data_IF_205226962349
#
_entry.id   IF_205226962349
#
_cell.length_a   1.000
_cell.length_b   1.000
_cell.length_c   1.000
_cell.angle_alpha   90.00
_cell.angle_beta   90.00
_cell.angle_gamma   90.00
#
_symmetry.space_group_name_H-M   'P 1'
#
loop_
_entity.id
_entity.type
_entity.pdbx_description
1 polymer ?
#
# COMPACT_ATOMS: atom_id res chain seq x y z
N UNK A 1 -14.73 7.14 14.86
CA UNK A 1 -13.90 5.81 14.94
C UNK A 1 -12.48 5.52 15.79
N UNK A 2 -12.35 4.92 16.55
CA UNK A 2 -10.83 4.11 17.10
C UNK A 2 -10.04 4.44 15.42
N UNK A 3 -8.75 4.97 16.21
CA UNK A 3 -7.34 5.47 15.26
C UNK A 3 -6.59 4.03 14.98
N UNK A 4 -6.69 3.06 15.66
CA UNK A 4 -6.21 1.71 15.36
C UNK A 4 -7.24 1.36 14.42
N UNK A 5 -8.35 1.41 14.70
CA UNK A 5 -9.46 0.53 13.59
C UNK A 5 -8.83 1.27 12.05
N UNK A 6 -8.95 2.68 11.71
CA UNK A 6 -8.38 3.03 10.98
C UNK A 6 -6.89 2.43 10.09
N UNK A 7 -5.91 2.43 11.25
CA UNK A 7 -4.85 2.28 10.65
C UNK A 7 -4.64 0.46 10.67
N UNK A 8 -5.34 -0.30 10.92
CA UNK A 8 -5.70 -1.72 10.71
C UNK A 8 -6.33 -1.50 9.05
N UNK A 9 -7.74 -0.42 8.80
CA UNK A 9 -7.90 -0.56 7.65
C UNK A 9 -6.78 -0.07 6.28
N UNK A 10 -6.25 0.61 6.90
CA UNK A 10 -5.04 1.41 5.79
C UNK A 10 -4.00 0.01 5.39
N UNK A 11 -4.15 -0.78 6.63
CA UNK A 11 -3.01 -1.56 6.18
C UNK A 11 -3.84 -2.79 5.23
N UNK A 12 -5.10 -2.69 5.45
CA UNK A 12 -5.28 -4.22 4.87
C UNK A 12 -5.41 -3.43 3.63
N UNK A 13 -6.16 -2.47 3.70
CA UNK A 13 -6.45 -1.98 1.23
C UNK A 13 -5.08 -1.97 1.04
N UNK A 14 -3.83 -1.66 1.56
CA UNK A 14 -2.94 -1.87 1.59
C UNK A 14 -2.19 -3.42 0.58
N UNK A 15 -2.42 -4.44 1.61
CA UNK A 15 -2.43 -5.60 1.21
C UNK A 15 -3.40 -5.93 -0.04
N UNK A 16 -4.70 -5.75 -0.05
CA UNK A 16 -5.20 -6.52 -1.01
C UNK A 16 -5.01 -5.48 -1.79
N UNK A 17 -4.38 -4.26 -2.32
CA UNK A 17 -3.98 -3.81 -3.51
C UNK A 17 -2.82 -4.70 -3.87
N UNK A 18 -1.66 -4.67 -2.90
CA UNK A 18 -0.30 -5.56 -3.19
C UNK A 18 -0.93 -6.88 -3.93
N UNK A 19 -1.97 -7.71 -3.43
CA UNK A 19 -2.07 -9.14 -3.69
C UNK A 19 -3.36 -8.90 -5.47
N UNK A 20 -3.81 -8.20 -5.60
CA UNK A 20 -5.00 -7.94 -7.06
C UNK A 20 -4.61 -6.56 -7.59
N UNK A 21 -3.40 -5.96 -7.47
CA UNK A 21 -3.50 -4.73 -8.55
C UNK A 21 -2.53 -5.38 -9.74
N UNK A 22 -3.08 -5.01 -10.98
CA UNK A 22 -2.59 -4.49 -12.28
C UNK A 22 -1.15 -4.17 -12.00
N UNK A 23 -0.69 -3.46 -11.43
CA UNK A 23 0.96 -3.10 -11.30
C UNK A 23 1.80 -4.07 -10.63
N UNK A 24 1.14 -5.35 -10.26
CA UNK A 24 2.33 -6.66 -9.99
C UNK A 24 2.92 -6.84 -11.44
N UNK A 25 2.46 -6.87 -12.70
CA UNK A 25 3.10 -7.16 -14.10
C UNK A 25 4.39 -5.77 -13.88
N UNK A 26 4.62 -4.80 -13.04
CA UNK A 26 5.65 -3.84 -13.20
C UNK A 26 6.48 -4.18 -12.35
N UNK A 27 5.93 -4.68 -10.82
CA UNK A 27 6.36 -4.63 -9.67
C UNK A 27 6.72 -6.26 -10.37
N UNK A 28 7.36 -7.48 -11.02
CA UNK A 28 7.82 -8.65 -11.13
C UNK A 28 8.95 -7.86 -11.13
N UNK A 29 9.53 -7.44 -12.65
CA UNK A 29 11.59 -7.75 -13.30
C UNK A 29 11.67 -6.48 -11.84
N UNK A 30 11.01 -5.46 -10.81
CA UNK A 30 11.23 -4.86 -10.38
C UNK A 30 12.33 -6.10 -8.86
N UNK A 31 10.88 -6.62 -8.48
CA UNK A 31 11.19 -7.34 -7.47
C UNK A 31 12.16 -8.77 -7.94
N UNK A 32 12.00 -9.59 -8.95
CA UNK A 32 13.11 -10.39 -9.40
C UNK A 32 14.80 -9.89 -9.29
N UNK A 33 15.15 -8.59 -9.45
CA UNK A 33 16.30 -7.96 -9.14
C UNK A 33 16.48 -7.55 -7.48
N UNK A 34 15.45 -7.18 -7.06
CA UNK A 34 16.08 -6.68 -5.55
C UNK A 34 15.50 -8.01 -4.44
N UNK A 35 14.82 -9.01 -4.78
CA UNK A 35 15.11 -10.10 -4.09
C UNK A 35 16.73 -10.87 -3.82
N UNK A 36 16.51 -10.82 -2.39
CA UNK A 36 17.45 -11.71 -1.75
C UNK A 36 17.67 -12.82 -2.15
N UNK A 37 19.56 -13.67 -2.61
CA UNK A 37 19.61 -14.74 -2.98
C UNK A 37 18.95 -15.89 -2.80
N UNK A 38 19.25 -16.19 -1.02
CA UNK A 38 18.84 -16.62 -0.04
C UNK A 38 17.50 -17.15 -0.86
N UNK A 39 16.42 -16.62 -1.56
CA UNK A 39 15.31 -17.27 -1.91
C UNK A 39 15.24 -17.65 -3.36
N UNK A 40 14.98 -18.80 -3.62
CA UNK A 40 14.63 -19.86 -5.06
C UNK A 40 14.26 -18.89 -5.94
N UNK A 41 14.78 -18.55 -7.36
CA UNK A 41 14.21 -17.20 -8.51
C UNK A 41 12.87 -18.32 -8.61
N UNK A 42 11.76 -18.74 -8.07
CA UNK A 42 10.66 -19.16 -8.91
C UNK A 42 9.79 -18.42 -8.92
N UNK A 43 8.69 -18.39 -9.56
CA UNK A 43 7.59 -17.40 -10.18
C UNK A 43 7.30 -17.36 -8.75
N UNK A 44 6.41 -18.40 -7.89
CA UNK A 44 5.77 -18.19 -6.71
C UNK A 44 6.77 -17.14 -6.07
N UNK A 45 7.63 -17.07 -6.23
CA UNK A 45 8.35 -16.42 -5.14
C UNK A 45 8.64 -14.64 -5.45
N UNK A 46 8.91 -14.77 -6.84
CA UNK A 46 9.14 -13.42 -7.32
C UNK A 46 7.37 -12.49 -7.13
N UNK A 47 6.19 -13.41 -7.25
CA UNK A 47 5.15 -13.04 -7.32
C UNK A 47 4.82 -11.98 -5.31
N UNK A 48 5.29 -13.54 -4.79
CA UNK A 48 4.92 -13.20 -3.28
C UNK A 48 5.93 -11.44 -3.26
N UNK A 49 7.11 -11.52 -3.53
CA UNK A 49 8.36 -10.05 -3.51
C UNK A 49 7.35 -9.27 -4.34
N UNK A 50 6.89 -9.40 -5.23
CA UNK A 50 5.64 -8.47 -6.00
C UNK A 50 4.82 -7.83 -5.17
N UNK A 51 4.10 -8.74 -4.51
CA UNK A 51 2.94 -8.14 -4.23
C UNK A 51 3.42 -7.80 -2.82
N UNK A 52 4.43 -8.12 -1.97
CA UNK A 52 5.14 -7.21 -1.02
C UNK A 52 5.37 -5.18 -1.50
N UNK A 53 6.09 -5.35 -2.26
CA UNK A 53 6.53 -4.21 -3.22
C UNK A 53 5.01 -3.45 -3.74
N UNK A 54 3.90 -3.66 -3.81
CA UNK A 54 3.27 -3.20 -4.20
C UNK A 54 2.65 -2.64 -2.99
N UNK A 55 2.07 -3.01 -1.98
CA UNK A 55 1.79 -3.31 -0.66
C UNK A 55 2.17 -2.05 -0.40
N UNK A 56 3.63 -2.42 0.09
CA UNK A 56 4.25 -1.51 1.09
C UNK A 56 4.65 0.09 0.30
N UNK A 57 4.38 0.24 -1.45
CA UNK A 57 4.32 1.24 -1.85
C UNK A 57 2.93 1.67 -1.90
N UNK A 58 1.95 1.02 -2.02
CA UNK A 58 0.72 1.60 -1.37
C UNK A 58 0.21 2.31 -0.26
N UNK A 59 1.16 1.62 0.82
CA UNK A 59 0.92 1.88 2.20
C UNK A 59 2.06 3.47 2.51
N UNK A 60 3.29 3.55 1.66
CA UNK A 60 4.38 4.40 2.08
C UNK A 60 3.66 5.67 0.80
N UNK A 61 3.05 5.88 -0.03
CA UNK A 61 2.81 6.66 -1.01
C UNK A 61 1.51 7.32 -0.57
N UNK A 62 0.90 6.39 -0.34
CA UNK A 62 -0.58 7.21 0.74
C UNK A 62 -0.75 8.15 1.80
N UNK A 63 0.73 7.42 2.46
CA UNK A 63 1.06 8.04 3.86
C UNK A 63 1.29 9.45 3.55
N UNK A 64 2.33 9.35 1.96
CA UNK A 64 2.55 11.18 1.73
C UNK A 64 1.33 12.26 2.10
N UNK A 65 0.26 12.16 1.34
CA UNK A 65 -0.80 13.47 1.79
C UNK A 65 -0.89 13.65 3.46
N UNK A 66 -0.99 12.44 3.86
CA UNK A 66 -0.97 12.36 5.79
C UNK A 66 -0.33 13.08 6.32
N UNK A 67 1.31 12.58 5.75
CA UNK A 67 2.16 13.25 6.37
C UNK A 67 2.14 14.83 6.08
N UNK A 68 2.14 15.37 5.07
CA UNK A 68 2.05 16.70 4.54
C UNK A 68 1.08 17.62 5.15
N UNK A 69 -0.36 16.97 5.75
CA UNK A 69 -1.64 17.71 6.51
C UNK A 69 -1.02 17.73 7.79
N UNK A 70 -0.43 16.76 8.17
CA UNK A 70 0.28 17.32 10.01
C UNK A 70 1.26 18.05 9.70
N UNK A 71 1.82 18.45 8.88
CA UNK A 71 3.35 19.16 8.75
C UNK A 71 2.54 20.45 8.31
N UNK A 72 1.70 20.90 7.81
CA UNK A 72 0.86 22.35 7.60
C UNK A 72 0.18 22.79 8.24
N UNK A 73 -0.69 22.14 8.83
CA UNK A 73 -1.74 22.25 9.76
C UNK A 73 -1.08 22.38 11.12
N UNK A 74 -1.56 23.19 11.92
CA UNK A 74 -0.98 23.66 13.23
C UNK A 74 -1.82 22.55 14.20
N UNK A 75 -1.58 22.01 15.20
CA UNK A 75 -2.21 20.74 16.12
C UNK A 75 -3.02 19.74 15.67
N UNK A 76 -2.54 19.68 14.14
CA UNK A 76 -2.99 18.26 13.12
C UNK A 76 -2.43 17.22 13.48
N UNK A 77 -0.82 17.00 14.37
CA UNK A 77 0.26 15.76 14.48
C UNK A 77 -0.68 14.83 15.89
N UNK A 78 -0.78 13.34 15.01
CA UNK A 78 -1.44 12.35 15.20
C UNK A 78 -2.82 12.47 15.51
N UNK A 79 -3.35 13.33 14.61
CA UNK A 79 -4.92 13.75 14.61
C UNK A 79 -5.76 12.62 14.02
N UNK A 80 -7.04 12.16 14.28
CA UNK A 80 -8.24 11.19 13.59
C UNK A 80 -7.85 11.70 11.97
N UNK A 81 -7.71 13.13 11.43
CA UNK A 81 -7.89 13.52 10.46
C UNK A 81 -6.56 12.76 9.39
N UNK A 82 -5.53 13.33 9.95
CA UNK A 82 -4.21 12.99 9.14
C UNK A 82 -4.51 10.96 8.69
N UNK A 83 -5.03 10.17 10.22
CA UNK A 83 -5.47 8.88 9.28
C UNK A 83 -6.02 8.75 8.49
N UNK A 84 -7.59 9.42 8.46
CA UNK A 84 -8.68 9.52 7.51
C UNK A 84 -8.08 9.68 6.12
N UNK A 85 -7.35 10.96 5.52
CA UNK A 85 -6.47 11.24 5.01
C UNK A 85 -5.55 10.10 3.96
N UNK A 86 -4.74 9.64 5.27
CA UNK A 86 -4.07 8.18 4.62
C UNK A 86 -5.18 7.37 4.40
N UNK A 87 -6.47 6.70 5.03
CA UNK A 87 -7.32 5.78 4.78
C UNK A 87 -7.97 5.73 2.87
N UNK A 88 -7.85 7.65 2.49
CA UNK A 88 -8.69 7.76 1.49
C UNK A 88 -7.58 7.38 0.73
N UNK A 89 -6.27 8.06 0.55
CA UNK A 89 -4.89 7.97 -0.04
C UNK A 89 -4.96 6.45 -0.20
N UNK A 90 -4.67 5.27 0.34
CA UNK A 90 -4.89 3.99 0.03
C UNK A 90 -6.33 3.56 -0.77
N UNK A 91 -7.22 4.04 -0.41
CA UNK A 91 -8.48 3.55 -0.73
C UNK A 91 -8.27 4.20 -2.28
N UNK A 92 -7.83 4.86 -2.61
CA UNK A 92 -8.09 6.05 -4.25
C UNK A 92 -6.65 4.66 -5.21
N UNK A 93 -5.58 4.56 -4.04
CA UNK A 93 -4.59 3.88 -4.73
C UNK A 93 -5.04 2.34 -4.95
N UNK A 94 -6.09 1.31 -4.43
CA UNK A 94 -6.19 0.70 -4.19
C UNK A 94 -7.52 0.29 -5.42
N UNK A 95 -8.17 1.42 -6.23
CA UNK A 95 -9.02 1.27 -7.28
C UNK A 95 -9.24 0.37 -8.52
N UNK A 96 -7.63 0.30 -8.60
CA UNK A 96 -7.31 -0.38 -9.86
C UNK A 96 -7.19 -2.13 -9.57
N UNK A 97 -6.79 -2.17 -8.26
CA UNK A 97 -6.79 -3.82 -7.61
C UNK A 97 -8.48 -4.15 -7.69
N UNK A 98 -9.41 -3.22 -6.84
CA UNK A 98 -10.49 -3.78 -6.72
C UNK A 98 -11.24 -3.59 -8.45
N UNK A 99 -11.09 -2.97 -8.84
CA UNK A 99 -11.78 -3.23 -10.40
C UNK A 99 -11.39 -4.44 -10.54
N UNK A 100 -9.77 -5.23 -10.67
CA UNK A 100 -9.63 -6.51 -10.99
C UNK A 100 -10.32 -7.79 -10.16
N UNK A 101 -10.53 -7.34 -8.75
CA UNK A 101 -11.49 -8.02 -8.07
C UNK A 101 -13.11 -8.00 -8.60
N UNK A 102 -13.52 -7.24 -8.66
CA UNK A 102 -14.58 -6.98 -8.98
C UNK A 102 -15.17 -7.38 -10.45
N UNK A 103 -14.33 -7.52 -11.59
CA UNK A 103 -15.09 -7.76 -13.15
C UNK A 103 -14.08 -6.36 -14.12
#
# INVERSE_FOLDING_TARGET
>A
MDRNFLVFTVVGISILNGLFSPFIAIAMPIAAVLMPEVFPRSVGWVLFFSSLLVSSATLLVSGVPAALYERLVEGARGGTAATVIWLVGAGLLALPAFRHLLG
#
